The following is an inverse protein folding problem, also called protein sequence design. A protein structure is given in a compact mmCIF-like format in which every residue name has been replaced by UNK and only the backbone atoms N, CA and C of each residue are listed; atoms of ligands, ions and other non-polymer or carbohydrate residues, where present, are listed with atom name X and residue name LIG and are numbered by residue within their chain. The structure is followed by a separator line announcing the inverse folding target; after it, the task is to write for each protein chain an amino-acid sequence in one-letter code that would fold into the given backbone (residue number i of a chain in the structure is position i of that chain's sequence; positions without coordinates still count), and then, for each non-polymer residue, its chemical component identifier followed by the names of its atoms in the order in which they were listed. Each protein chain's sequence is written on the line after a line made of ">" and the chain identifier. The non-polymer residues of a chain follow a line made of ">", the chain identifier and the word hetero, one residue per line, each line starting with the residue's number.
data_IF_309588735917
#
_entry.id   IF_309588735917
#
_cell.length_a   1.000
_cell.length_b   1.000
_cell.length_c   1.000
_cell.angle_alpha   90.00
_cell.angle_beta   90.00
_cell.angle_gamma   90.00
#
_symmetry.space_group_name_H-M   'P 1'
#
loop_
_entity.id
_entity.type
_entity.pdbx_description
1 polymer ?
#
# COMPACT_ATOMS: atom_id res chain seq x y z
N UNK A 1 6.93 21.05 -29.50
CA UNK A 1 6.18 20.27 -28.96
C UNK A 1 6.06 19.06 -28.86
N UNK A 2 7.34 18.23 -28.53
CA UNK A 2 6.92 16.83 -27.89
C UNK A 2 8.10 16.43 -27.22
N UNK A 3 7.92 17.00 -25.92
CA UNK A 3 9.22 16.21 -24.86
C UNK A 3 8.63 15.27 -25.09
N UNK A 4 9.60 13.91 -25.67
CA UNK A 4 9.75 12.16 -25.17
C UNK A 4 9.08 12.34 -23.61
N UNK A 5 7.84 12.08 -23.82
CA UNK A 5 7.37 11.61 -22.67
C UNK A 5 7.65 9.70 -22.58
N UNK A 6 8.16 9.42 -22.43
CA UNK A 6 8.60 7.76 -22.60
C UNK A 6 7.77 7.26 -21.36
N UNK A 7 6.78 6.24 -22.06
CA UNK A 7 5.96 5.71 -20.97
C UNK A 7 6.49 4.80 -19.63
N UNK A 8 7.42 4.38 -20.07
CA UNK A 8 8.38 4.16 -19.07
C UNK A 8 8.93 4.56 -17.86
N UNK A 9 8.77 5.95 -17.86
CA UNK A 9 9.79 6.56 -17.11
C UNK A 9 8.62 7.49 -16.31
N UNK A 10 8.66 7.50 -15.14
CA UNK A 10 7.55 8.29 -14.27
C UNK A 10 7.51 9.98 -14.41
N UNK A 11 6.14 10.33 -14.24
CA UNK A 11 6.25 11.64 -14.74
C UNK A 11 4.59 12.18 -13.87
N UNK A 12 5.79 13.70 -12.86
CA UNK A 12 5.23 14.40 -12.10
C UNK A 12 6.34 15.03 -11.35
N UNK A 13 5.76 16.65 -10.94
CA UNK A 13 6.19 17.40 -9.80
C UNK A 13 6.34 17.67 -8.71
N UNK A 14 6.76 18.41 -8.16
CA UNK A 14 6.85 18.39 -6.43
C UNK A 14 6.49 20.51 -6.32
N UNK A 15 6.35 20.58 -5.34
CA UNK A 15 5.88 21.79 -4.61
C UNK A 15 4.38 22.18 -5.34
N UNK A 16 4.22 23.58 -6.17
CA UNK A 16 3.06 24.02 -6.61
C UNK A 16 2.86 23.42 -8.05
N UNK A 17 4.34 22.30 -8.85
CA UNK A 17 3.06 21.30 -9.58
C UNK A 17 2.46 20.20 -8.93
N UNK A 18 2.08 19.96 -7.87
CA UNK A 18 1.94 19.21 -7.55
C UNK A 18 2.23 17.79 -6.75
N UNK A 19 1.74 16.78 -6.71
CA UNK A 19 2.90 15.70 -5.74
C UNK A 19 2.07 13.91 -6.55
N UNK A 20 2.79 13.21 -5.97
CA UNK A 20 2.26 12.01 -6.91
C UNK A 20 2.94 11.97 -8.43
N UNK A 21 2.75 10.46 -8.91
CA UNK A 21 4.09 9.91 -10.24
C UNK A 21 2.54 9.65 -10.74
N UNK A 22 2.59 9.81 -12.48
CA UNK A 22 1.81 8.88 -13.23
C UNK A 22 2.88 8.35 -14.11
N UNK A 23 2.66 7.62 -15.31
CA UNK A 23 3.40 6.38 -16.17
C UNK A 23 3.92 5.62 -14.96
N UNK A 24 4.95 4.92 -16.19
CA UNK A 24 5.92 3.77 -15.96
C UNK A 24 5.15 2.93 -15.18
N UNK A 25 6.04 2.35 -14.10
CA UNK A 25 4.86 1.18 -12.79
C UNK A 25 4.16 2.41 -11.74
N UNK A 26 4.69 3.40 -11.46
CA UNK A 26 3.70 4.09 -10.35
C UNK A 26 2.15 4.72 -11.29
N UNK A 27 2.27 4.65 -12.29
CA UNK A 27 0.92 5.03 -12.79
C UNK A 27 -0.38 3.87 -12.44
N UNK A 28 0.35 2.44 -12.82
CA UNK A 28 -0.55 1.39 -12.43
C UNK A 28 -1.19 1.83 -11.10
N UNK A 29 -0.18 1.85 -10.28
CA UNK A 29 -0.32 2.02 -8.73
C UNK A 29 -1.23 3.06 -8.21
N UNK A 30 -1.73 4.05 -8.92
CA UNK A 30 -2.82 4.97 -8.49
C UNK A 30 -3.74 4.36 -8.47
N UNK A 31 -4.12 3.46 -9.64
CA UNK A 31 -5.49 3.02 -9.62
C UNK A 31 -5.17 1.44 -9.14
N UNK A 32 -4.97 1.00 -8.04
CA UNK A 32 -4.82 0.01 -7.03
C UNK A 32 -4.82 0.26 -5.71
N UNK A 33 -5.63 -0.61 -4.78
CA UNK A 33 -5.36 -0.44 -3.52
C UNK A 33 -4.71 -1.27 -2.51
N UNK A 34 -3.63 -0.99 -2.40
CA UNK A 34 -2.51 -2.09 -0.96
C UNK A 34 -3.80 -2.73 0.13
N UNK A 35 -3.92 -4.08 0.28
CA UNK A 35 -4.72 -4.86 0.97
C UNK A 35 -3.82 -5.39 2.05
N UNK A 36 -3.57 -5.17 3.39
CA UNK A 36 -2.61 -6.40 4.30
C UNK A 36 -4.00 -7.38 4.24
N UNK A 37 -3.01 -8.49 4.12
CA UNK A 37 -3.61 -10.08 5.01
C UNK A 37 -2.99 -10.57 5.99
N UNK A 38 -3.44 -10.70 6.87
CA UNK A 38 -2.82 -11.31 8.05
C UNK A 38 -4.07 -12.68 9.02
N UNK A 39 -3.78 -13.49 9.25
CA UNK A 39 -4.09 -14.62 9.63
C UNK A 39 -3.45 -15.05 10.99
N UNK A 40 -3.96 -15.12 11.90
CA UNK A 40 -3.70 -15.69 12.98
C UNK A 40 -3.92 -17.71 12.95
N UNK A 41 -2.95 -18.41 12.63
CA UNK A 41 -2.97 -19.76 12.56
C UNK A 41 -2.96 -20.72 13.58
N UNK A 42 -2.63 -20.38 14.48
CA UNK A 42 -2.51 -20.85 15.95
C UNK A 42 -3.66 -21.53 16.33
N UNK A 43 -3.82 -23.05 16.50
CA UNK A 43 -5.15 -23.49 17.41
C UNK A 43 -5.10 -22.34 19.02
N UNK A 44 -3.83 -22.19 19.94
CA UNK A 44 -3.88 -21.76 20.99
C UNK A 44 -4.29 -20.50 20.93
N UNK A 45 -5.33 -20.32 22.36
CA UNK A 45 -5.10 -19.06 23.03
C UNK A 45 -3.97 -17.92 22.44
N UNK A 46 -4.36 -16.71 22.48
CA UNK A 46 -3.72 -15.26 22.33
C UNK A 46 -2.68 -15.08 23.94
N UNK A 47 -3.64 -15.48 24.81
CA UNK A 47 -3.10 -15.15 25.98
C UNK A 47 -2.92 -14.27 26.85
N UNK A 48 -3.69 -13.02 26.26
CA UNK A 48 -3.69 -11.50 26.88
C UNK A 48 -3.83 -11.68 27.90
N UNK A 49 -5.07 -12.64 28.49
CA UNK A 49 -6.38 -12.39 29.05
C UNK A 49 -6.01 -13.25 30.19
N UNK A 50 -6.08 -13.38 31.40
CA UNK A 50 -6.49 -14.51 32.66
C UNK A 50 -7.17 -15.17 32.23
N UNK A 51 -7.28 -16.43 32.18
CA UNK A 51 -9.04 -17.20 32.40
C UNK A 51 -9.88 -17.10 33.46
N UNK A 52 -10.56 -16.95 33.54
CA UNK A 52 -11.66 -17.10 34.45
C UNK A 52 -11.10 -18.37 35.36
N UNK A 53 -11.40 -18.12 36.90
CA UNK A 53 -11.05 -19.93 37.69
C UNK A 53 -12.15 -20.00 37.26
N UNK A 54 -12.55 -21.72 37.25
CA UNK A 54 -13.29 -22.44 37.48
C UNK A 54 -13.84 -22.34 38.71
N UNK A 55 -14.82 -21.64 39.26
CA UNK A 55 -16.03 -22.06 40.43
C UNK A 55 -16.34 -23.31 40.66
#
# INVERSE_FOLDING_TARGET
>A
CSQPCFTQAPWGGNKRSGFGRELGEWGIENYLAVKQVTQYISDEPWGWYQSPSKL
#
